data_IF_656387964853
#
_entry.id   IF_656387964853
#
_cell.length_a   1.000
_cell.length_b   1.000
_cell.length_c   1.000
_cell.angle_alpha   90.00
_cell.angle_beta   90.00
_cell.angle_gamma   90.00
#
_symmetry.space_group_name_H-M   'P 1'
#
loop_
_entity.id
_entity.type
_entity.pdbx_description
1 polymer ?
#
# COMPACT_ATOMS: atom_id res chain seq x y z
N UNK A 1 -10.87 -2.81 11.97
CA UNK A 1 -11.65 -3.31 10.85
C UNK A 1 -10.48 -3.03 9.66
N UNK A 2 -10.59 -1.89 8.91
CA UNK A 2 -10.59 -1.74 7.70
C UNK A 2 -8.75 -2.16 7.56
N UNK A 3 -7.86 -1.64 8.56
CA UNK A 3 -6.12 -2.23 8.36
C UNK A 3 -6.25 -3.57 8.18
N UNK A 4 -6.96 -5.12 8.88
CA UNK A 4 -6.96 -5.89 9.32
C UNK A 4 -7.38 -7.08 7.85
N UNK A 5 -8.59 -5.96 7.35
CA UNK A 5 -9.61 -6.77 6.18
C UNK A 5 -8.14 -6.64 5.01
N UNK A 6 -7.34 -5.47 4.91
CA UNK A 6 -6.18 -4.88 3.92
C UNK A 6 -4.78 -6.02 4.37
N UNK A 7 -4.54 -6.27 5.28
CA UNK A 7 -3.69 -6.50 6.11
C UNK A 7 -3.68 -8.62 5.68
N UNK A 8 -4.87 -9.11 5.96
CA UNK A 8 -5.00 -10.43 5.45
C UNK A 8 -5.22 -10.36 3.79
N UNK A 9 -5.64 -9.65 3.11
CA UNK A 9 -5.45 -9.50 1.72
C UNK A 9 -4.19 -9.47 1.02
N UNK A 10 -3.65 -9.51 1.25
CA UNK A 10 -1.77 -9.53 1.06
C UNK A 10 -1.30 -11.72 0.87
N UNK A 11 -2.32 -12.80 1.45
CA UNK A 11 -2.21 -13.61 1.42
C UNK A 11 -2.75 -13.98 0.40
N UNK A 12 -3.83 -13.35 -0.29
CA UNK A 12 -4.67 -13.95 -1.35
C UNK A 12 -4.35 -14.08 -2.58
N UNK A 13 -4.48 -15.38 -2.99
CA UNK A 13 -3.83 -15.76 -4.31
C UNK A 13 -4.26 -14.80 -5.56
N UNK A 14 -3.18 -14.09 -6.59
CA UNK A 14 -3.19 -13.49 -7.55
C UNK A 14 -4.32 -13.90 -8.71
N UNK A 15 -5.29 -13.03 -9.49
CA UNK A 15 -6.01 -13.28 -10.22
C UNK A 15 -7.74 -14.26 -9.71
N UNK A 16 -7.57 -14.17 -7.87
CA UNK A 16 -9.18 -14.50 -7.83
C UNK A 16 -9.73 -13.59 -7.37
N UNK A 17 -10.99 -13.62 -7.78
CA UNK A 17 -12.58 -12.90 -7.69
C UNK A 17 -12.43 -11.54 -6.78
N UNK A 18 -12.15 -12.37 -5.65
CA UNK A 18 -12.17 -11.69 -4.23
C UNK A 18 -10.72 -10.74 -4.18
N UNK A 19 -9.39 -10.49 -4.92
CA UNK A 19 -8.02 -9.18 -4.58
C UNK A 19 -8.46 -8.42 -6.23
N UNK A 20 -8.94 -8.35 -6.28
CA UNK A 20 -9.98 -7.42 -7.46
C UNK A 20 -10.93 -6.56 -6.29
N UNK A 21 -11.58 -7.28 -5.65
CA UNK A 21 -12.45 -6.47 -5.10
C UNK A 21 -11.60 -5.58 -3.86
N UNK A 22 -10.73 -6.01 -3.35
CA UNK A 22 -9.50 -5.46 -2.05
C UNK A 22 -8.92 -4.21 -3.43
N UNK A 23 -8.59 -4.82 -4.28
CA UNK A 23 -7.73 -3.46 -4.86
C UNK A 23 -8.91 -2.54 -5.31
N UNK A 24 -9.63 -2.50 -5.65
CA UNK A 24 -11.61 -1.62 -5.44
C UNK A 24 -11.23 -0.83 -4.36
N UNK A 25 -11.46 -1.24 -3.31
CA UNK A 25 -11.88 -0.68 -1.97
C UNK A 25 -10.25 -0.59 -1.60
N UNK A 26 -9.08 -0.71 -1.87
CA UNK A 26 -7.59 0.33 -1.42
C UNK A 26 -7.24 1.23 -2.69
N UNK A 27 -8.03 0.97 -3.60
CA UNK A 27 -8.10 2.63 -4.46
C UNK A 27 -8.95 3.40 -3.86
N UNK A 28 -10.18 3.05 -3.68
CA UNK A 28 -11.54 3.75 -3.05
C UNK A 28 -11.21 4.46 -1.77
N UNK A 29 -10.30 3.63 -0.77
CA UNK A 29 -9.63 4.61 0.29
C UNK A 29 -8.44 5.83 0.18
N UNK A 30 -7.75 5.42 -0.96
CA UNK A 30 -6.30 6.16 -1.90
C UNK A 30 -7.00 7.43 -2.28
N UNK A 31 -8.25 7.45 -2.89
CA UNK A 31 -8.47 8.62 -3.97
C UNK A 31 -9.67 9.34 -3.09
N UNK A 32 -10.45 8.23 -2.17
CA UNK A 32 -11.28 9.65 -0.88
C UNK A 32 -10.17 10.98 0.10
N UNK A 33 -9.21 9.85 0.39
CA UNK A 33 -8.01 10.81 1.27
C UNK A 33 -7.65 11.35 0.23
N UNK A 34 -6.93 11.17 -0.48
CA UNK A 34 -6.63 12.28 -1.68
C UNK A 34 -6.95 13.17 -1.96
N UNK A 35 -8.42 13.42 -2.50
CA UNK A 35 -9.44 14.54 -2.81
C UNK A 35 -9.42 15.24 -1.71
N UNK A 36 -9.11 14.80 -0.19
CA UNK A 36 -9.82 15.40 0.79
C UNK A 36 -8.42 16.26 1.53
N UNK A 37 -7.16 15.69 1.28
CA UNK A 37 -5.63 15.82 0.78
C UNK A 37 -5.50 17.15 0.13
N UNK A 38 -6.18 17.19 -1.07
CA UNK A 38 -6.09 18.63 -1.77
C UNK A 38 -7.31 19.51 -1.39
N UNK A 39 -8.16 19.15 -1.35
CA UNK A 39 -9.38 20.25 -0.57
C UNK A 39 -8.73 20.72 0.93
N UNK A 40 -8.08 19.60 1.74
CA UNK A 40 -7.31 20.80 2.87
C UNK A 40 -5.73 21.71 2.52
N UNK A 41 -5.18 21.39 1.23
CA UNK A 41 -4.35 21.59 1.05
C UNK A 41 -2.85 21.23 1.50
N UNK A 42 -2.84 19.69 2.10
CA UNK A 42 -2.14 19.13 3.55
C UNK A 42 -2.02 17.52 3.12
N UNK A 43 -0.43 17.45 2.09
CA UNK A 43 -0.31 16.46 1.32
C UNK A 43 0.04 15.46 2.21
N UNK A 44 -0.55 16.12 3.97
CA UNK A 44 -0.04 14.94 4.85
C UNK A 44 -0.82 13.78 5.48
N UNK A 45 -2.17 14.64 5.11
CA UNK A 45 -3.27 13.64 4.61
C UNK A 45 -3.79 12.56 4.05
N UNK A 46 -2.89 12.33 2.83
CA UNK A 46 -2.72 10.85 2.05
C UNK A 46 -2.01 10.07 3.46
N UNK A 47 -1.03 10.27 3.93
CA UNK A 47 -0.70 9.34 5.17
C UNK A 47 -1.56 8.16 5.70
N UNK A 48 -2.93 8.65 5.32
CA UNK A 48 -4.02 8.14 6.14
C UNK A 48 -4.07 6.97 5.21
N UNK A 49 -4.24 7.04 4.05
CA UNK A 49 -4.54 5.63 2.74
C UNK A 49 -3.04 4.78 2.92
N UNK A 50 -2.08 5.43 3.04
CA UNK A 50 -0.93 4.31 3.21
C UNK A 50 -0.58 3.98 4.36
N UNK A 51 -1.06 4.60 5.66
CA UNK A 51 -1.28 3.46 6.85
C UNK A 51 -2.51 2.37 6.90
N UNK A 52 -3.41 2.56 6.34
CA UNK A 52 -4.48 1.40 6.36
C UNK A 52 -4.32 0.71 4.93
N UNK A 53 -4.10 1.47 3.90
CA UNK A 53 -4.54 0.36 2.58
C UNK A 53 -2.83 0.20 1.67
N UNK A 54 -2.05 -0.06 2.52
CA UNK A 54 -0.37 0.87 1.80
C UNK A 54 0.09 -0.44 1.23
N UNK A 55 -0.14 -1.60 1.79
CA UNK A 55 0.23 -3.20 1.68
C UNK A 55 -0.07 -3.46 0.17
N UNK A 56 -1.76 -3.09 0.23
CA UNK A 56 -2.46 -3.73 -0.86
C UNK A 56 -2.28 -2.68 -2.25
N UNK A 57 -2.12 -1.49 -1.61
CA UNK A 57 -2.04 -0.52 -2.76
C UNK A 57 -0.52 -0.68 -3.66
N UNK A 58 1.07 -1.31 -2.79
CA UNK A 58 1.74 -1.97 -3.30
C UNK A 58 1.99 -2.76 -3.97
N UNK A 59 1.00 -3.84 -3.63
CA UNK A 59 1.04 -5.11 -3.88
C UNK A 59 0.12 -4.62 -5.88
N UNK A 60 -0.54 -3.79 -5.51
CA UNK A 60 -1.70 -3.47 -7.08
C UNK A 60 -1.05 -2.67 -8.10
N UNK A 61 -0.02 -1.81 -7.42
CA UNK A 61 0.93 -1.19 -8.60
C UNK A 61 2.26 -2.26 -8.88
N UNK A 62 2.91 -3.33 -8.15
CA UNK A 62 3.69 -4.11 -8.83
C UNK A 62 3.04 -4.94 -9.69
N UNK A 63 1.65 -5.51 -9.42
CA UNK A 63 1.40 -6.27 -10.27
C UNK A 63 0.75 -6.11 -11.83
N UNK A 64 0.64 -4.57 -11.43
CA UNK A 64 0.51 -3.68 -12.71
C UNK A 64 1.41 -3.16 -13.41
N UNK A 65 2.58 -3.49 -13.06
CA UNK A 65 4.51 -3.27 -13.87
C UNK A 65 4.94 -5.12 -13.85
N UNK A 66 3.93 -5.67 -14.07
CA UNK A 66 4.78 -7.65 -13.80
C UNK A 66 5.48 -7.17 -13.27
N UNK A 67 5.84 -6.47 -11.57
CA UNK A 67 6.67 -6.80 -10.54
C UNK A 67 5.70 -8.01 -9.55
N UNK A 68 6.90 -8.50 -8.48
CA UNK A 68 6.64 -9.29 -7.42
C UNK A 68 7.01 -8.29 -5.90
N UNK A 69 5.79 -8.29 -5.14
CA UNK A 69 6.35 -7.44 -4.36
C UNK A 69 7.13 -8.25 -3.15
N UNK A 70 8.29 -7.78 -2.02
CA UNK A 70 8.77 -8.37 -1.82
C UNK A 70 8.98 -8.02 0.06
N UNK A 71 8.29 -8.72 1.03
CA UNK A 71 8.07 -8.26 2.12
C UNK A 71 9.23 -8.11 2.75
N UNK A 72 10.09 -7.41 3.50
CA UNK A 72 11.06 -6.81 3.92
C UNK A 72 11.15 -5.74 5.48
N UNK A 73 11.93 -6.26 6.29
CA UNK A 73 12.38 -5.52 7.74
C UNK A 73 12.52 -4.12 7.27
N UNK A 74 12.46 -3.45 8.27
CA UNK A 74 13.00 -1.70 7.79
C UNK A 74 14.82 -2.35 8.26
N UNK A 75 15.06 -2.97 9.13
CA UNK A 75 16.45 -2.92 9.55
C UNK A 75 17.04 -3.85 8.37
N UNK A 76 16.41 -4.81 7.78
CA UNK A 76 16.91 -6.06 6.49
C UNK A 76 17.00 -4.27 5.38
N UNK A 77 15.72 -3.76 5.11
CA UNK A 77 16.14 -2.08 3.86
C UNK A 77 17.69 -1.63 4.44
N UNK A 78 17.32 -1.03 5.64
CA UNK A 78 18.88 -0.05 6.31
C UNK A 78 19.77 -0.83 6.19
N UNK A 79 20.02 -2.36 6.31
CA UNK A 79 21.10 -2.58 6.01
C UNK A 79 21.43 -2.68 4.47
N UNK A 80 20.79 -3.08 3.41
CA UNK A 80 21.23 -2.94 1.89
C UNK A 80 21.37 -1.42 1.78
N UNK A 81 20.41 -0.26 2.15
CA UNK A 81 20.10 0.94 1.07
C UNK A 81 20.84 1.76 2.16
N UNK A 82 20.84 1.81 3.60
CA UNK A 82 21.98 2.29 4.67
C UNK A 82 22.99 2.50 4.25
N UNK A 83 23.15 3.91 3.57
CA UNK A 83 24.73 3.87 3.58
C UNK A 83 25.91 4.37 4.69
N UNK A 84 26.34 3.89 5.22
CA UNK A 84 27.67 3.73 6.03
C UNK A 84 27.53 5.75 5.81
N UNK A 85 27.41 6.19 6.60
CA UNK A 85 27.59 7.92 6.62
C UNK A 85 29.11 7.82 7.22
N UNK A 86 30.00 8.15 6.48
CA UNK A 86 31.38 8.78 6.62
C UNK A 86 31.39 10.19 5.87
#
# INVERSE_FOLDING_TARGET
>A
MYKQKFDDAINIEDGSKGITDIYNEALAVYHVTYDYAILKKDVGKCGFAWKVAGSVLVRFYAEKQNQKTLICSSSALREIFGKDVE
#
